data_IF_799973129083
#
_entry.id   IF_799973129083
#
_cell.length_a   1.000
_cell.length_b   1.000
_cell.length_c   1.000
_cell.angle_alpha   90.00
_cell.angle_beta   90.00
_cell.angle_gamma   90.00
#
_symmetry.space_group_name_H-M   'P 1'
#
loop_
_entity.id
_entity.type
_entity.pdbx_description
1 polymer ?
#
# COMPACT_ATOMS: atom_id res chain seq x y z
N UNK A 1 -16.40 7.66 -8.33
CA UNK A 1 -16.73 6.21 -8.54
C UNK A 1 -15.28 6.26 -7.57
N UNK A 2 -15.56 5.31 -6.58
CA UNK A 2 -14.28 4.38 -5.98
C UNK A 2 -14.62 2.98 -6.75
N UNK A 3 -13.37 2.34 -7.52
CA UNK A 3 -13.46 1.14 -8.67
C UNK A 3 -13.51 0.48 -7.01
N UNK A 4 -14.41 -0.81 -7.74
CA UNK A 4 -14.85 -1.75 -7.15
C UNK A 4 -13.64 -2.39 -6.24
N UNK A 5 -13.26 -2.32 -5.12
CA UNK A 5 -11.93 -2.85 -4.51
C UNK A 5 -12.46 -4.48 -4.45
N UNK A 6 -12.32 -5.26 -5.31
CA UNK A 6 -12.40 -6.94 -5.00
C UNK A 6 -11.17 -6.92 -3.75
N UNK A 7 -11.76 -7.19 -2.56
CA UNK A 7 -11.52 -7.49 -1.60
C UNK A 7 -12.50 -7.08 0.18
N UNK A 8 -13.08 -8.23 0.22
CA UNK A 8 -13.79 -7.86 1.72
C UNK A 8 -12.73 -7.68 2.75
N UNK A 9 -11.68 -8.56 2.50
CA UNK A 9 -10.44 -7.75 3.91
C UNK A 9 -9.42 -7.19 3.60
N UNK A 10 -8.75 -6.23 2.41
CA UNK A 10 -7.86 -5.74 1.93
C UNK A 10 -7.49 -4.48 3.46
N UNK A 11 -8.55 -3.96 3.62
CA UNK A 11 -8.97 -2.85 4.37
C UNK A 11 -8.42 -3.42 5.91
N UNK A 12 -9.21 -4.48 6.30
CA UNK A 12 -8.82 -4.88 7.54
C UNK A 12 -7.12 -5.11 7.96
N UNK A 13 -6.25 -6.05 6.19
CA UNK A 13 -5.16 -6.24 6.26
C UNK A 13 -3.75 -4.92 6.53
N UNK A 14 -4.46 -3.66 5.54
CA UNK A 14 -4.19 -2.59 5.79
C UNK A 14 -4.09 -2.16 6.56
N UNK A 15 -5.22 -2.70 8.19
CA UNK A 15 -5.45 -1.98 9.58
C UNK A 15 -4.54 -2.78 10.29
N UNK A 16 -3.63 -4.16 9.95
CA UNK A 16 -3.30 -4.73 10.89
C UNK A 16 -1.80 -4.30 10.17
N UNK A 17 -1.75 -4.11 9.02
CA UNK A 17 -0.04 -3.80 8.44
C UNK A 17 0.00 -2.35 9.88
N UNK A 18 -0.66 -1.23 9.74
CA UNK A 18 -0.66 0.08 10.53
C UNK A 18 -0.51 -0.48 12.26
N UNK A 19 -1.25 -1.46 12.64
CA UNK A 19 -0.84 -1.67 13.98
C UNK A 19 0.24 -2.30 14.04
N UNK A 20 0.42 -3.26 13.27
CA UNK A 20 1.84 -4.40 13.65
C UNK A 20 3.28 -4.07 13.05
N UNK A 21 2.93 -3.62 12.34
CA UNK A 21 4.17 -2.22 11.52
C UNK A 21 5.52 -3.73 10.94
N UNK A 22 4.89 -4.49 10.90
CA UNK A 22 5.64 -6.18 10.34
C UNK A 22 5.50 -6.67 9.10
N UNK A 23 6.68 -6.77 8.42
CA UNK A 23 6.69 -7.48 7.08
C UNK A 23 6.28 -8.94 7.33
N UNK A 24 6.26 -9.94 8.63
CA UNK A 24 6.49 -10.99 9.02
C UNK A 24 4.83 -11.21 8.84
N UNK A 25 4.42 -12.13 7.86
CA UNK A 25 2.55 -12.36 7.58
C UNK A 25 2.48 -13.52 8.75
N UNK A 26 3.16 -13.86 9.45
CA UNK A 26 2.01 -15.04 10.57
C UNK A 26 2.09 -14.04 11.75
N UNK A 27 2.75 -13.08 12.01
CA UNK A 27 2.73 -11.97 13.02
C UNK A 27 1.39 -11.26 12.53
N UNK A 28 1.42 -10.84 11.25
CA UNK A 28 0.15 -9.90 10.59
C UNK A 28 -1.05 -10.21 10.80
N UNK A 29 -1.01 -12.05 10.52
CA UNK A 29 -2.39 -12.28 10.71
C UNK A 29 -2.63 -12.82 12.42
N UNK A 30 -2.08 -12.26 13.32
CA UNK A 30 -2.63 -12.70 14.22
C UNK A 30 -3.31 -11.30 14.82
N UNK A 31 -3.32 -10.02 14.10
CA UNK A 31 -3.46 -8.70 13.85
C UNK A 31 -5.30 -8.69 12.91
N UNK A 32 -5.40 -9.66 12.29
CA UNK A 32 -6.35 -10.07 11.53
C UNK A 32 -7.64 -9.93 12.47
N UNK A 33 -8.65 -9.53 12.64
CA UNK A 33 -9.61 -9.83 13.66
C UNK A 33 -10.74 -10.45 12.58
N UNK A 34 -10.49 -11.38 11.57
CA UNK A 34 -11.26 -12.91 11.12
C UNK A 34 -12.17 -13.48 11.61
N UNK A 35 -13.06 -13.84 12.06
CA UNK A 35 -13.75 -14.67 12.26
C UNK A 35 -13.53 -16.39 12.14
N UNK A 36 -12.31 -16.39 11.69
CA UNK A 36 -11.46 -17.65 11.51
C UNK A 36 -10.67 -18.38 12.27
N UNK A 37 -11.51 -19.60 12.69
CA UNK A 37 -11.18 -20.23 13.84
C UNK A 37 -10.03 -20.95 14.50
N UNK A 38 -9.03 -20.93 13.54
CA UNK A 38 -7.49 -21.38 13.43
C UNK A 38 -6.36 -20.32 12.93
N UNK A 39 -5.13 -20.30 13.29
CA UNK A 39 -4.25 -19.30 12.77
C UNK A 39 -3.44 -19.48 11.61
N UNK A 40 -3.32 -20.82 11.73
CA UNK A 40 -2.53 -21.30 10.41
C UNK A 40 -3.31 -21.00 9.21
N UNK A 41 -4.81 -21.12 9.16
CA UNK A 41 -5.74 -20.38 8.33
C UNK A 41 -5.72 -19.01 7.70
N UNK A 42 -5.39 -18.71 8.81
CA UNK A 42 -5.21 -16.89 8.74
C UNK A 42 -3.71 -16.78 8.21
N UNK A 43 -2.83 -16.84 8.20
CA UNK A 43 -1.39 -17.17 7.47
C UNK A 43 -1.37 -17.25 6.07
N UNK A 44 -1.89 -18.60 5.92
CA UNK A 44 -2.13 -19.08 4.78
C UNK A 44 -3.17 -18.22 3.37
N UNK A 45 -3.97 -18.04 4.28
CA UNK A 45 -5.42 -16.79 3.55
C UNK A 45 -4.95 -15.71 3.17
N UNK A 46 -4.02 -14.89 4.43
CA UNK A 46 -3.21 -14.07 4.16
C UNK A 46 -2.35 -13.70 3.09
N UNK A 47 -1.21 -14.66 3.16
CA UNK A 47 -0.45 -15.15 1.99
C UNK A 47 -1.19 -14.96 0.66
N UNK A 48 -1.88 -15.71 0.86
CA UNK A 48 -2.71 -16.10 -0.86
C UNK A 48 -3.21 -14.88 -1.39
N UNK A 49 -3.89 -14.03 -0.43
CA UNK A 49 -4.50 -12.73 -1.09
C UNK A 49 -3.62 -11.90 -1.04
N UNK A 50 -2.43 -11.59 -0.38
CA UNK A 50 -1.05 -10.62 -0.85
C UNK A 50 -0.39 -11.33 -1.93
N UNK A 51 -0.46 -12.52 -2.26
CA UNK A 51 0.26 -13.52 -3.75
C UNK A 51 -0.34 -13.33 -5.29
N UNK A 52 -2.14 -12.83 -4.60
CA UNK A 52 -3.02 -12.76 -5.75
C UNK A 52 -2.90 -11.94 -6.92
N UNK A 53 -3.14 -12.08 -8.02
CA UNK A 53 -2.40 -11.20 -9.30
C UNK A 53 -3.85 -10.25 -9.24
N UNK A 54 -4.74 -10.27 -8.63
CA UNK A 54 -5.99 -9.24 -8.37
C UNK A 54 -4.89 -7.99 -7.29
N UNK A 55 -4.37 -8.59 -6.63
CA UNK A 55 -3.89 -7.30 -5.81
C UNK A 55 -2.68 -6.42 -6.59
N UNK A 56 -3.13 -6.04 -7.61
CA UNK A 56 -2.40 -4.83 -7.78
C UNK A 56 -2.15 -3.48 -7.45
N UNK A 57 -0.89 -3.10 -6.69
CA UNK A 57 -1.01 -2.01 -5.71
C UNK A 57 -0.77 -0.64 -6.30
N UNK A 58 -0.18 -0.44 -7.60
CA UNK A 58 0.11 0.22 -8.73
C UNK A 58 -1.38 0.74 -9.15
N UNK A 59 -2.03 -0.27 -9.79
CA UNK A 59 -3.54 0.19 -10.21
C UNK A 59 -4.54 0.38 -8.72
N UNK A 60 -4.03 -0.08 -7.74
CA UNK A 60 -5.14 0.60 -6.69
C UNK A 60 -4.59 1.88 -5.82
N UNK A 61 -3.28 2.16 -5.81
CA UNK A 61 -2.82 3.10 -5.58
C UNK A 61 -2.99 4.38 -6.28
N UNK A 62 -3.49 4.30 -7.47
CA UNK A 62 -3.05 5.21 -8.52
C UNK A 62 -4.72 6.55 -8.35
N UNK A 63 -6.32 5.73 -8.20
CA UNK A 63 -7.04 7.06 -8.20
C UNK A 63 -6.86 8.24 -6.68
N UNK A 64 -6.12 7.56 -5.56
CA UNK A 64 -5.39 8.25 -4.73
C UNK A 64 -4.78 9.20 -5.17
N UNK A 65 -3.55 8.83 -5.59
CA UNK A 65 -2.56 9.97 -6.13
C UNK A 65 -3.08 10.86 -7.30
N UNK A 66 -3.93 10.47 -7.85
CA UNK A 66 -4.84 11.29 -8.72
C UNK A 66 -5.30 12.44 -8.34
N UNK A 67 -6.37 11.56 -7.47
CA UNK A 67 -6.80 12.43 -7.12
C UNK A 67 -6.14 13.64 -5.79
N UNK A 68 -4.87 13.55 -5.27
CA UNK A 68 -4.15 14.21 -4.33
C UNK A 68 -2.96 15.19 -5.44
N UNK A 69 -2.79 14.57 -6.32
CA UNK A 69 -2.25 15.52 -7.18
C UNK A 69 -3.51 16.75 -7.57
N UNK A 70 -4.57 16.06 -8.01
CA UNK A 70 -5.79 17.85 -8.98
C UNK A 70 -5.29 18.33 -7.14
N UNK A 71 -6.03 17.99 -6.29
CA UNK A 71 -6.04 18.92 -5.09
C UNK A 71 -4.98 20.10 -5.08
N UNK A 72 -3.62 19.07 -4.92
CA UNK A 72 -2.38 20.21 -5.39
C UNK A 72 -2.00 21.14 -6.08
N UNK A 73 -2.93 20.58 -7.68
CA UNK A 73 -2.30 21.69 -8.78
C UNK A 73 -3.62 22.24 -8.11
N UNK A 74 -4.87 22.49 -7.58
CA UNK A 74 -5.93 23.57 -8.11
C UNK A 74 -5.82 24.63 -7.43
N UNK A 75 -4.28 25.09 -6.18
CA UNK A 75 -4.15 25.94 -6.12
C UNK A 75 -3.08 27.00 -7.04
N UNK A 76 -2.43 26.36 -7.85
CA UNK A 76 -1.34 26.79 -8.39
C UNK A 76 -0.12 26.52 -7.81
N UNK A 77 0.05 25.67 -7.00
CA UNK A 77 0.93 25.27 -5.87
C UNK A 77 2.15 24.79 -6.80
N UNK A 78 3.32 25.04 -6.33
CA UNK A 78 4.78 23.98 -6.42
C UNK A 78 4.91 22.75 -6.17
N UNK A 79 4.97 21.62 -6.88
CA UNK A 79 4.72 20.31 -6.74
C UNK A 79 6.22 20.23 -5.86
N UNK A 80 6.01 20.07 -5.27
CA UNK A 80 7.78 19.51 -4.58
C UNK A 80 7.97 17.75 -4.55
N UNK A 81 8.93 17.76 -5.24
CA UNK A 81 9.07 16.27 -5.67
C UNK A 81 10.46 15.73 -4.13
N UNK A 82 9.93 14.53 -3.83
CA UNK A 82 11.25 13.89 -3.13
C UNK A 82 11.86 12.83 -4.32
N UNK A 83 13.00 12.63 -3.70
CA UNK A 83 14.07 11.36 -4.16
C UNK A 83 14.47 10.55 -2.98
N UNK A 84 14.58 9.58 -2.62
CA UNK A 84 14.58 8.77 -1.91
C UNK A 84 15.05 7.61 -2.24
N UNK A 85 16.09 6.83 -1.91
CA UNK A 85 17.14 5.72 -2.19
C UNK A 85 16.66 4.45 -0.85
N UNK A 86 16.15 3.04 -1.04
CA UNK A 86 15.61 2.89 -0.47
C UNK A 86 16.59 1.32 -1.19
N UNK A 87 17.35 0.63 0.49
CA UNK A 87 17.48 -0.08 -0.01
C UNK A 87 16.47 -1.71 0.11
N UNK A 88 16.75 -2.76 -0.82
CA UNK A 88 15.95 -4.10 -0.68
C UNK A 88 17.44 -4.95 -0.12
N UNK A 89 16.97 -4.93 0.92
CA UNK A 89 18.04 -5.97 1.01
C UNK A 89 19.28 -5.55 1.27
N UNK A 90 20.12 -6.40 0.81
CA UNK A 90 21.98 -6.31 0.45
C UNK A 90 22.27 -5.96 -0.63
N UNK A 91 21.33 -6.76 -1.79
CA UNK A 91 21.48 -6.69 -3.47
C UNK A 91 21.16 -5.17 -4.14
N UNK A 92 19.95 -5.06 -3.77
CA UNK A 92 19.18 -4.07 -4.95
C UNK A 92 19.10 -2.73 -3.74
N UNK A 93 18.81 -2.04 -4.74
CA UNK A 93 18.61 0.06 -4.01
C UNK A 93 17.39 0.15 -5.05
N UNK A 94 16.49 0.91 -4.73
CA UNK A 94 15.43 1.51 -5.69
C UNK A 94 15.55 3.11 -5.42
N UNK A 95 15.93 3.42 -6.27
CA UNK A 95 15.63 5.07 -6.36
C UNK A 95 14.40 5.58 -6.79
N UNK A 96 13.28 5.60 -5.63
CA UNK A 96 12.47 6.67 -5.69
C UNK A 96 11.96 8.14 -6.12
N UNK A 97 11.82 8.64 -7.11
CA UNK A 97 11.04 10.14 -7.21
C UNK A 97 9.79 10.37 -7.40
N UNK A 98 9.19 11.17 -6.24
CA UNK A 98 7.76 10.96 -6.20
C UNK A 98 7.58 12.27 -5.36
N UNK A 99 5.90 12.66 -5.79
CA UNK A 99 5.31 14.20 -5.65
C UNK A 99 5.34 13.68 -4.30
N UNK A 100 5.74 14.84 -3.13
CA UNK A 100 5.50 15.28 -1.53
C UNK A 100 3.91 15.85 -1.18
N UNK A 101 3.71 14.75 -0.58
CA UNK A 101 2.51 16.34 0.00
C UNK A 101 2.52 16.20 1.69
N UNK A 102 2.65 17.07 2.41
CA UNK A 102 3.46 17.25 3.56
C UNK A 102 4.23 16.18 3.63
N UNK A 103 4.54 15.75 4.66
CA UNK A 103 5.53 14.73 4.75
C UNK A 103 5.59 13.14 4.58
N UNK A 104 4.84 12.99 3.51
CA UNK A 104 4.65 12.21 2.68
C UNK A 104 4.39 11.54 1.05
N UNK A 105 5.34 10.34 0.91
CA UNK A 105 5.74 10.80 -0.69
C UNK A 105 4.29 10.07 -1.14
N UNK A 106 4.17 10.30 -2.40
CA UNK A 106 2.54 9.97 -2.94
C UNK A 106 3.78 8.81 -4.32
N UNK A 107 2.58 7.64 -4.57
CA UNK A 107 3.67 6.93 -5.75
C UNK A 107 3.16 7.34 -6.86
N UNK A 108 3.93 8.16 -7.90
CA UNK A 108 3.77 8.19 -9.48
C UNK A 108 3.60 6.74 -10.19
N UNK A 109 2.94 6.83 -11.19
CA UNK A 109 2.85 6.02 -12.34
C UNK A 109 2.35 6.27 -13.30
N UNK A 110 3.49 6.13 -14.69
CA UNK A 110 3.24 6.84 -15.69
C UNK A 110 2.36 5.72 -16.43
N UNK A 111 1.38 6.19 -17.10
CA UNK A 111 0.97 5.46 -17.67
C UNK A 111 1.14 5.49 -18.98
#
# INVERSE_FOLDING_TARGET
AIPEVPKRNLPLIVAAQIEARTPNTAMLASYLLLEMTRSDLRDQGLRRQLSSKSLDSVRMAKPFATQFLCESAEFGQVIQLSMDRTDIGNRFAVLTIAPRIGERALPLIRT
#
